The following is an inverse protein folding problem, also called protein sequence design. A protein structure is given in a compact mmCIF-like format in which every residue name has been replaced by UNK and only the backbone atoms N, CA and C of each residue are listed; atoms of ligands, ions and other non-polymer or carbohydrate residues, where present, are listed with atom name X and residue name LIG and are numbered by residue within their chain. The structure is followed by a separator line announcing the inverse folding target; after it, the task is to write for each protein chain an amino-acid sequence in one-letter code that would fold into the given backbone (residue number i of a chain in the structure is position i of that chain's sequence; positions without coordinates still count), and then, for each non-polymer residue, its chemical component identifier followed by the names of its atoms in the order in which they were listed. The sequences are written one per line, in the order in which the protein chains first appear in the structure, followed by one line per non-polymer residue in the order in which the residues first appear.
data_IF_776216017529
#
_entry.id   IF_776216017529
#
_cell.length_a   1.000
_cell.length_b   1.000
_cell.length_c   1.000
_cell.angle_alpha   90.00
_cell.angle_beta   90.00
_cell.angle_gamma   90.00
#
_symmetry.space_group_name_H-M   'P 1'
#
loop_
_entity.id
_entity.type
_entity.pdbx_description
1 polymer ?
#
# COMPACT_ATOMS: atom_id res chain seq x y z
N UNK A 1 0.56 41.61 15.19
CA UNK A 1 -0.80 41.55 15.25
C UNK A 1 -1.73 40.00 15.20
N UNK A 2 -2.18 39.96 16.24
CA UNK A 2 -2.58 38.57 16.83
C UNK A 2 -3.45 37.85 15.63
N UNK A 3 -3.21 36.38 15.24
CA UNK A 3 -3.89 34.96 15.05
C UNK A 3 -5.56 35.26 15.45
N UNK A 4 -6.46 35.36 14.60
CA UNK A 4 -7.40 35.50 15.27
C UNK A 4 -8.20 33.84 15.70
N UNK A 5 -8.34 33.14 16.44
CA UNK A 5 -9.02 31.46 16.87
C UNK A 5 -10.34 31.38 15.59
N UNK A 6 -10.28 30.46 15.17
CA UNK A 6 -11.75 29.88 14.23
C UNK A 6 -12.71 30.37 14.80
N UNK A 7 -12.92 29.74 16.68
CA UNK A 7 -14.07 30.63 16.99
C UNK A 7 -14.47 31.70 16.98
N UNK A 8 -13.63 32.75 17.13
CA UNK A 8 -13.90 34.32 17.00
C UNK A 8 -13.97 34.53 15.06
N UNK A 9 -13.81 33.90 14.24
CA UNK A 9 -14.39 34.23 13.06
C UNK A 9 -15.47 33.67 12.97
N UNK A 10 -15.64 32.39 13.71
CA UNK A 10 -17.49 31.74 13.51
C UNK A 10 -18.43 32.86 14.42
N UNK A 11 -17.81 33.75 15.23
CA UNK A 11 -18.77 34.85 15.98
C UNK A 11 -19.02 35.59 15.15
N UNK A 12 -17.71 36.28 14.46
CA UNK A 12 -17.72 37.47 13.60
C UNK A 12 -18.44 37.58 12.33
N UNK A 13 -18.50 36.27 11.57
CA UNK A 13 -19.81 36.19 10.98
C UNK A 13 -21.12 35.90 10.86
N UNK A 14 -21.38 35.37 12.47
CA UNK A 14 -22.77 35.61 13.00
C UNK A 14 -23.63 36.46 12.93
N UNK A 15 -22.55 37.75 13.50
CA UNK A 15 -22.71 38.99 13.98
C UNK A 15 -22.41 39.81 12.89
N UNK A 16 -22.53 39.83 11.24
CA UNK A 16 -22.70 40.21 10.43
C UNK A 16 -21.85 41.24 10.16
N UNK A 17 -20.31 41.18 10.20
CA UNK A 17 -19.50 41.53 9.95
C UNK A 17 -18.33 40.99 9.37
N UNK A 18 -17.97 41.90 7.88
CA UNK A 18 -17.11 41.52 7.33
C UNK A 18 -15.76 40.63 7.86
N UNK A 19 -15.16 39.33 7.07
CA UNK A 19 -14.57 38.28 7.43
C UNK A 19 -13.07 39.19 6.63
N UNK A 20 -12.43 39.33 6.48
CA UNK A 20 -11.36 39.44 5.56
C UNK A 20 -11.12 37.91 4.65
N UNK A 21 -11.18 38.27 3.80
CA UNK A 21 -11.56 37.04 2.60
C UNK A 21 -10.03 36.33 2.58
N UNK A 22 -9.67 35.37 3.38
CA UNK A 22 -8.53 34.79 3.45
C UNK A 22 -8.35 33.91 2.10
N UNK A 23 -8.34 34.62 0.86
CA UNK A 23 -7.38 34.47 -0.43
C UNK A 23 -6.01 34.55 -0.55
N UNK A 24 -5.59 33.31 0.46
CA UNK A 24 -4.27 32.52 -0.34
C UNK A 24 -4.62 31.59 -1.46
N UNK A 25 -3.56 31.58 -2.65
CA UNK A 25 -3.83 30.85 -3.85
C UNK A 25 -4.44 29.50 -3.21
N UNK A 26 -5.67 28.78 -3.12
CA UNK A 26 -5.90 27.19 -2.69
C UNK A 26 -5.05 27.16 -4.58
N UNK A 27 -3.81 26.68 -4.32
CA UNK A 27 -2.79 25.88 -5.15
C UNK A 27 -3.31 24.35 -4.82
N UNK A 28 -4.34 23.98 -5.95
CA UNK A 28 -3.92 22.91 -6.61
C UNK A 28 -2.77 22.34 -6.44
N UNK A 29 -2.14 21.28 -5.70
CA UNK A 29 -1.44 20.99 -5.23
C UNK A 29 -1.12 20.17 -6.32
N UNK A 30 -0.77 20.36 -7.65
CA UNK A 30 -0.67 19.10 -9.30
C UNK A 30 0.70 18.71 -8.44
N UNK A 31 0.50 17.95 -7.57
CA UNK A 31 1.65 17.54 -6.78
C UNK A 31 1.89 15.88 -8.13
N UNK A 32 2.83 15.40 -8.46
CA UNK A 32 2.85 14.73 -9.82
C UNK A 32 2.31 13.06 -9.17
N UNK A 33 1.56 12.78 -9.71
CA UNK A 33 1.66 10.92 -9.47
C UNK A 33 2.85 10.29 -8.98
N UNK A 34 2.66 9.30 -8.43
CA UNK A 34 3.99 8.39 -8.22
C UNK A 34 4.07 7.83 -9.74
N UNK A 35 5.79 7.68 -10.03
CA UNK A 35 5.99 7.60 -11.57
C UNK A 35 6.95 6.06 -10.93
N UNK A 36 7.08 4.93 -11.97
CA UNK A 36 7.99 3.79 -12.09
C UNK A 36 7.51 2.46 -11.64
N UNK A 37 7.79 2.00 -10.83
CA UNK A 37 7.42 0.72 -10.38
C UNK A 37 7.58 0.32 -9.21
N UNK A 38 6.47 -0.43 -8.43
CA UNK A 38 5.90 -0.87 -7.25
C UNK A 38 6.16 -1.95 -6.97
N UNK A 39 6.99 -2.22 -6.12
CA UNK A 39 6.60 -4.03 -4.91
C UNK A 39 5.72 -3.47 -3.98
N UNK A 40 4.34 -4.14 -4.12
CA UNK A 40 3.55 -4.25 -3.53
C UNK A 40 3.13 -6.33 -2.56
N UNK A 41 3.58 -6.20 -1.29
CA UNK A 41 3.78 -7.15 -0.77
C UNK A 41 2.68 -7.43 0.71
N UNK A 42 1.77 -8.38 0.70
CA UNK A 42 0.59 -8.71 1.60
C UNK A 42 1.54 -9.61 2.67
N UNK A 43 2.50 -9.79 3.37
CA UNK A 43 2.73 -10.74 4.29
C UNK A 43 1.81 -11.48 4.70
N UNK A 44 2.52 -13.01 4.90
CA UNK A 44 1.32 -14.18 5.41
C UNK A 44 2.83 -15.40 5.70
N UNK A 45 2.92 -15.94 6.97
CA UNK A 45 4.30 -17.20 6.91
C UNK A 45 3.85 -18.04 5.78
N UNK A 46 2.81 -18.62 5.60
CA UNK A 46 2.13 -19.77 4.48
C UNK A 46 1.42 -19.26 3.50
N UNK A 47 1.46 -17.79 2.71
CA UNK A 47 1.02 -17.39 1.69
C UNK A 47 0.85 -16.04 1.35
N UNK A 48 2.37 -15.84 0.87
CA UNK A 48 3.16 -14.07 1.13
C UNK A 48 2.55 -13.78 -0.55
N UNK A 49 1.63 -12.60 -0.79
CA UNK A 49 1.49 -12.22 -2.29
C UNK A 49 2.31 -11.26 -2.17
N UNK A 50 2.69 -11.47 -3.56
CA UNK A 50 3.60 -10.47 -4.04
C UNK A 50 3.02 -10.16 -5.46
N UNK A 51 2.98 -8.66 -5.81
CA UNK A 51 3.20 -8.04 -7.24
C UNK A 51 3.52 -6.85 -7.86
N UNK A 52 4.32 -6.86 -8.78
CA UNK A 52 5.09 -5.74 -9.36
C UNK A 52 3.90 -4.66 -10.74
N UNK A 53 3.76 -3.51 -9.74
CA UNK A 53 3.12 -2.62 -10.67
C UNK A 53 3.97 -1.59 -10.98
N UNK A 54 3.62 -1.02 -12.37
CA UNK A 54 4.17 0.10 -13.14
C UNK A 54 3.00 0.90 -13.57
N UNK A 55 3.88 2.47 -13.15
CA UNK A 55 3.08 3.64 -12.53
C UNK A 55 4.04 4.30 -13.93
N UNK A 56 3.45 4.87 -15.28
CA UNK A 56 3.60 5.68 -16.04
C UNK A 56 2.58 6.72 -16.13
N UNK A 57 3.08 8.31 -15.83
CA UNK A 57 2.21 9.27 -16.11
C UNK A 57 1.08 8.61 -17.53
N UNK A 58 0.01 9.28 -17.22
CA UNK A 58 -0.98 9.65 -18.24
C UNK A 58 -1.49 8.36 -18.72
N UNK A 59 -0.93 6.77 -18.28
CA UNK A 59 -1.69 5.58 -18.69
C UNK A 59 -1.78 5.23 -17.47
N UNK A 60 -2.64 3.88 -18.09
CA UNK A 60 -3.28 2.76 -16.47
C UNK A 60 -2.40 1.81 -16.16
N UNK A 61 -1.91 2.00 -14.90
CA UNK A 61 -1.38 0.80 -14.19
C UNK A 61 -1.06 -0.16 -14.81
N UNK A 62 0.18 -0.89 -14.80
CA UNK A 62 0.45 -2.37 -15.59
C UNK A 62 1.11 -3.36 -14.48
N UNK A 63 0.67 -4.53 -14.50
CA UNK A 63 0.94 -5.48 -13.67
C UNK A 63 2.07 -6.21 -14.36
N UNK A 64 3.02 -5.80 -13.98
CA UNK A 64 4.43 -6.88 -14.82
C UNK A 64 4.48 -7.79 -14.29
N UNK A 65 4.01 -8.37 -12.64
CA UNK A 65 4.84 -10.19 -12.28
C UNK A 65 3.90 -9.66 -11.22
N UNK A 66 3.29 -11.10 -10.95
CA UNK A 66 2.62 -11.78 -9.71
C UNK A 66 3.15 -12.98 -9.22
N UNK A 67 2.85 -13.06 -7.57
CA UNK A 67 3.28 -14.27 -7.56
C UNK A 67 2.87 -14.28 -6.03
N UNK A 68 2.12 -15.61 -5.88
CA UNK A 68 2.57 -16.24 -4.24
C UNK A 68 2.83 -17.17 -3.46
N UNK A 69 3.67 -16.83 -2.80
CA UNK A 69 4.65 -17.61 -1.90
C UNK A 69 4.23 -18.68 -0.51
N UNK A 70 3.81 -19.62 -1.23
CA UNK A 70 3.08 -20.58 -0.63
C UNK A 70 3.63 -22.25 -0.10
N UNK A 71 4.09 -22.12 1.23
CA UNK A 71 4.64 -22.85 2.09
C UNK A 71 3.91 -24.13 2.47
N UNK A 72 4.11 -25.33 2.44
CA UNK A 72 3.49 -26.25 3.04
C UNK A 72 3.54 -26.77 4.80
N UNK A 73 2.30 -26.60 5.42
CA UNK A 73 2.10 -26.51 7.16
C UNK A 73 3.44 -27.45 7.57
N UNK A 74 3.79 -28.52 6.63
CA UNK A 74 4.97 -29.71 7.38
C UNK A 74 6.47 -29.16 7.28
N UNK A 75 6.56 -27.80 6.42
CA UNK A 75 7.81 -27.24 6.67
C UNK A 75 7.73 -25.61 7.96
N UNK A 76 8.58 -26.20 8.45
CA UNK A 76 8.99 -24.95 10.50
C UNK A 76 9.35 -23.53 9.28
N UNK A 77 9.08 -22.53 10.42
CA UNK A 77 9.18 -21.49 10.16
C UNK A 77 10.21 -20.73 9.43
N UNK A 78 11.28 -21.34 9.99
CA UNK A 78 12.78 -20.62 9.07
C UNK A 78 12.60 -20.73 7.55
N UNK A 79 12.43 -22.10 7.14
CA UNK A 79 12.38 -22.44 5.92
C UNK A 79 11.39 -21.38 5.24
N UNK A 80 9.69 -21.56 5.87
CA UNK A 80 9.08 -20.34 4.95
C UNK A 80 9.82 -18.22 5.18
N UNK A 81 10.37 -18.04 6.33
CA UNK A 81 10.88 -17.01 6.12
C UNK A 81 11.65 -17.16 4.84
N UNK A 82 12.52 -17.79 4.51
CA UNK A 82 13.52 -17.93 3.66
C UNK A 82 13.30 -18.07 2.34
N UNK A 83 11.53 -18.62 1.94
CA UNK A 83 11.44 -18.65 1.09
C UNK A 83 10.46 -17.03 0.51
N UNK A 84 10.33 -16.13 1.74
CA UNK A 84 9.81 -14.94 1.59
C UNK A 84 10.80 -14.26 1.21
N UNK A 85 11.84 -14.05 1.70
CA UNK A 85 12.86 -13.43 0.90
C UNK A 85 13.58 -13.72 -0.01
N UNK A 86 13.79 -14.71 -0.27
CA UNK A 86 14.58 -15.13 -1.51
C UNK A 86 12.82 -14.75 -2.98
N UNK A 87 11.83 -14.78 -2.64
CA UNK A 87 11.03 -14.37 -3.33
C UNK A 87 10.79 -13.05 -3.53
N UNK A 88 10.61 -12.52 -2.81
CA UNK A 88 11.16 -10.60 -2.75
C UNK A 88 12.63 -10.24 -3.37
N UNK A 89 13.65 -11.11 -3.10
CA UNK A 89 14.78 -10.52 -4.03
C UNK A 89 15.09 -10.84 -4.59
N UNK A 90 14.52 -12.42 -5.77
CA UNK A 90 14.07 -12.42 -7.20
C UNK A 90 13.35 -10.95 -7.71
N UNK A 91 12.14 -10.71 -7.02
CA UNK A 91 11.49 -9.28 -7.88
C UNK A 91 12.34 -8.25 -7.97
N UNK A 92 13.40 -8.03 -6.94
CA UNK A 92 14.17 -7.11 -6.83
C UNK A 92 15.62 -6.67 -7.60
N UNK A 93 15.81 -8.55 -8.18
CA UNK A 93 16.75 -8.48 -8.45
C UNK A 93 16.60 -8.66 -10.36
N UNK A 94 15.27 -8.99 -10.35
CA UNK A 94 15.13 -9.12 -11.98
C UNK A 94 14.52 -7.52 -12.25
N UNK A 95 13.99 -6.77 -11.99
CA UNK A 95 13.58 -5.17 -12.48
C UNK A 95 13.88 -4.50 -11.56
N UNK A 96 13.77 -3.26 -12.08
CA UNK A 96 13.88 -1.94 -11.37
C UNK A 96 12.86 -1.34 -10.44
N UNK A 97 13.16 -1.61 -9.41
CA UNK A 97 11.60 -1.80 -8.52
C UNK A 97 12.34 -0.16 -7.67
N UNK A 98 11.42 0.61 -7.51
CA UNK A 98 11.64 1.85 -7.01
C UNK A 98 11.43 1.89 -5.71
N UNK A 99 9.77 1.64 -5.18
CA UNK A 99 9.33 1.51 -3.86
C UNK A 99 8.89 0.13 -3.67
N UNK A 100 8.78 -0.06 -2.57
CA UNK A 100 8.07 -1.46 -1.77
C UNK A 100 7.17 -1.61 -1.39
N UNK A 101 6.14 -1.63 -1.34
CA UNK A 101 4.91 -1.42 -0.77
C UNK A 101 4.27 -2.60 0.60
N UNK A 102 4.21 -2.49 1.30
CA UNK A 102 3.99 -3.80 2.55
C UNK A 102 2.32 -3.18 3.07
N UNK A 103 1.47 -4.53 3.09
CA UNK A 103 0.45 -4.62 4.10
C UNK A 103 0.83 -4.11 5.55
N UNK A 104 0.03 -3.27 6.29
CA UNK A 104 0.92 -3.73 7.65
C UNK A 104 -0.30 -4.13 8.51
N UNK A 105 0.52 -5.15 9.63
CA UNK A 105 -0.15 -6.15 10.40
C UNK A 105 -0.57 -5.08 11.36
N UNK A 106 -2.33 -5.20 11.45
CA UNK A 106 -3.15 -5.03 12.82
C UNK A 106 -2.88 -5.23 13.84
N UNK A 107 -3.81 -5.14 14.64
CA UNK A 107 -3.64 -5.59 16.30
C UNK A 107 -4.15 -6.97 16.37
N UNK A 108 -4.18 -7.91 16.50
CA UNK A 108 -4.00 -9.62 16.51
C UNK A 108 -4.28 -9.79 18.40
N UNK A 109 -5.21 -10.25 18.49
CA UNK A 109 -5.18 -10.45 19.98
C UNK A 109 -4.26 -11.94 20.49
N UNK A 110 -4.21 -12.83 19.58
CA UNK A 110 -3.12 -13.85 20.23
C UNK A 110 -1.99 -13.60 19.81
N UNK A 111 -1.30 -13.27 20.68
CA UNK A 111 0.09 -13.33 20.75
C UNK A 111 0.99 -14.19 19.87
N UNK A 112 0.60 -15.08 19.92
CA UNK A 112 1.68 -16.45 18.77
C UNK A 112 1.28 -16.29 17.29
N UNK A 113 0.24 -15.69 16.99
CA UNK A 113 -0.36 -15.01 15.77
C UNK A 113 0.56 -13.56 15.41
N UNK A 114 0.49 -12.83 16.29
CA UNK A 114 1.05 -11.42 16.48
C UNK A 114 2.67 -12.18 16.16
N UNK A 115 3.07 -12.65 16.87
CA UNK A 115 4.48 -13.01 16.60
C UNK A 115 4.86 -13.59 15.09
N UNK A 116 4.03 -14.45 14.38
CA UNK A 116 3.81 -15.20 13.40
C UNK A 116 3.88 -14.24 12.82
N UNK A 117 3.37 -13.65 12.34
CA UNK A 117 2.82 -12.18 11.06
C UNK A 117 3.95 -11.16 11.73
N UNK A 118 4.20 -10.76 12.42
CA UNK A 118 5.74 -9.76 13.10
C UNK A 118 6.84 -10.52 12.40
N UNK A 119 7.52 -11.87 11.92
CA UNK A 119 8.56 -12.62 11.84
C UNK A 119 8.24 -12.54 10.52
N UNK A 120 6.76 -13.28 9.59
CA UNK A 120 6.97 -12.96 8.32
C UNK A 120 7.49 -11.77 7.32
N UNK A 121 6.51 -10.30 8.08
CA UNK A 121 6.91 -9.21 7.95
C UNK A 121 8.22 -8.43 8.12
N UNK A 122 8.88 -8.78 9.15
CA UNK A 122 10.65 -8.60 9.66
C UNK A 122 11.33 -9.86 8.30
N UNK A 123 11.57 -10.66 7.46
CA UNK A 123 11.41 -11.12 7.04
C UNK A 123 11.52 -10.49 5.49
N UNK A 124 10.16 -9.70 5.15
CA UNK A 124 9.67 -9.21 4.02
C UNK A 124 10.61 -7.66 4.31
N UNK A 125 11.02 -7.20 5.14
CA UNK A 125 11.32 -6.13 5.11
C UNK A 125 12.84 -5.86 5.43
N UNK A 126 13.78 -7.18 6.13
CA UNK A 126 15.10 -7.27 5.85
C UNK A 126 15.31 -7.28 4.44
N UNK A 127 14.27 -8.33 3.62
CA UNK A 127 15.15 -8.52 2.06
C UNK A 127 15.37 -7.35 1.71
N UNK A 128 14.32 -6.06 1.89
CA UNK A 128 14.25 -4.98 1.00
C UNK A 128 15.48 -3.69 1.39
N UNK A 129 15.61 -3.69 2.63
CA UNK A 129 16.43 -2.76 3.65
C UNK A 129 17.63 -3.23 2.69
N UNK A 130 18.01 -4.65 2.73
CA UNK A 130 19.49 -4.85 2.43
C UNK A 130 19.67 -4.46 0.73
N UNK A 131 18.99 -4.06 -0.07
CA UNK A 131 18.80 -3.02 -0.74
C UNK A 131 19.05 -1.33 -1.09
N UNK A 132 18.86 -1.13 0.10
CA UNK A 132 18.50 0.41 -0.01
C UNK A 132 17.29 0.85 -0.15
N UNK A 133 16.40 0.09 -0.37
CA UNK A 133 15.33 0.12 -1.48
C UNK A 133 14.35 0.77 0.09
N UNK A 134 13.73 1.96 -0.50
CA UNK A 134 12.45 2.87 0.56
C UNK A 134 11.43 1.70 0.78
N UNK A 135 11.19 1.33 1.59
CA UNK A 135 9.84 0.44 2.66
C UNK A 135 8.76 1.72 2.94
N UNK A 136 7.38 1.26 2.69
CA UNK A 136 6.30 1.78 2.89
C UNK A 136 5.53 1.41 3.58
N UNK A 137 4.59 1.47 4.61
CA UNK A 137 3.57 0.64 5.32
C UNK A 137 2.29 1.11 5.08
N UNK A 138 1.37 0.45 5.01
CA UNK A 138 -0.31 0.87 4.33
C UNK A 138 -1.23 0.09 5.67
N UNK A 139 -1.86 0.46 6.47
CA UNK A 139 -3.07 -0.32 7.24
C UNK A 139 -4.08 -1.07 6.27
N UNK A 140 -4.93 -2.12 6.47
CA UNK A 140 -6.05 -2.66 5.48
C UNK A 140 -6.63 -2.07 4.98
N UNK A 141 -7.43 -1.06 5.98
CA UNK A 141 -8.39 -0.21 5.71
C UNK A 141 -7.61 0.81 5.25
N UNK A 142 -6.80 1.40 4.77
CA UNK A 142 -6.18 2.60 4.34
C UNK A 142 -5.89 1.93 2.73
N UNK A 143 -5.82 0.79 2.45
CA UNK A 143 -5.30 -0.25 0.98
C UNK A 143 -6.92 -0.06 0.70
N UNK A 144 -8.13 -0.86 1.20
CA UNK A 144 -9.00 -0.85 0.82
C UNK A 144 -10.13 0.65 0.42
N UNK A 145 -9.85 1.30 1.31
CA UNK A 145 -9.95 2.91 1.28
C UNK A 145 -9.47 3.85 -0.26
N UNK A 146 -8.31 3.54 -0.14
CA UNK A 146 -7.39 3.97 -1.30
C UNK A 146 -8.14 3.67 -2.68
N UNK A 147 -8.24 1.72 -2.74
CA UNK A 147 -8.15 1.27 -4.38
C UNK A 147 -9.52 1.24 -4.44
N UNK A 148 -10.70 1.16 -3.22
CA UNK A 148 -12.05 0.33 -3.28
C UNK A 148 -13.23 1.52 -3.42
N UNK A 149 -12.67 2.55 -2.41
CA UNK A 149 -13.61 3.96 -2.24
C UNK A 149 -14.21 3.71 -0.46
N UNK A 150 -13.82 2.32 -0.30
CA UNK A 150 -14.37 2.08 0.72
C UNK A 150 -13.37 1.23 1.86
N UNK A 151 -13.38 1.77 2.71
CA UNK A 151 -12.62 0.84 4.12
C UNK A 151 -13.08 -0.62 4.10
N UNK A 152 -14.42 -0.69 4.67
CA UNK A 152 -15.09 -1.81 4.65
C UNK A 152 -15.09 -2.94 3.54
N UNK A 153 -14.43 -3.06 2.63
CA UNK A 153 -14.63 -3.36 1.03
C UNK A 153 -14.35 -4.91 1.44
N UNK A 154 -15.37 -6.15 1.06
CA UNK A 154 -14.83 -7.80 0.95
C UNK A 154 -13.58 -7.83 0.05
N UNK A 155 -13.30 -8.85 0.38
CA UNK A 155 -11.90 -9.33 -0.51
C UNK A 155 -12.20 -9.69 -2.07
N UNK A 156 -13.18 -10.23 -2.26
CA UNK A 156 -13.91 -10.29 -4.05
C UNK A 156 -14.07 -8.86 -4.35
N UNK A 157 -14.88 -7.70 -3.56
CA UNK A 157 -14.85 -6.55 -4.08
C UNK A 157 -13.31 -6.08 -4.76
N UNK A 158 -12.18 -6.32 -3.45
CA UNK A 158 -11.10 -5.76 -3.63
C UNK A 158 -10.62 -6.17 -5.26
N UNK A 159 -10.18 -7.57 -5.12
CA UNK A 159 -9.88 -8.54 -6.43
C UNK A 159 -10.40 -7.86 -7.32
N UNK A 160 -11.92 -7.60 -7.64
CA UNK A 160 -12.39 -7.25 -8.85
C UNK A 160 -11.49 -5.96 -9.41
N UNK A 161 -11.61 -4.82 -8.36
CA UNK A 161 -11.14 -3.36 -8.57
C UNK A 161 -10.16 -3.52 -9.00
N UNK A 162 -9.11 -4.14 -8.39
CA UNK A 162 -7.60 -4.20 -8.83
C UNK A 162 -7.70 -4.87 -9.99
N UNK A 163 -8.22 -6.36 -10.75
CA UNK A 163 -8.23 -6.47 -11.62
C UNK A 163 -8.82 -5.49 -13.22
N UNK A 164 -9.44 -5.17 -12.88
CA UNK A 164 -10.26 -3.52 -13.39
C UNK A 164 -9.33 -2.58 -13.50
N UNK A 165 -8.91 -2.34 -12.47
CA UNK A 165 -7.42 -1.09 -12.63
C UNK A 165 -6.48 -1.62 -13.26
N UNK A 166 -5.82 -2.72 -13.35
CA UNK A 166 -5.05 -3.00 -13.70
C UNK A 166 -4.96 -3.13 -15.28
N UNK A 167 -6.09 -3.26 -15.73
CA UNK A 167 -6.26 -3.76 -17.34
C UNK A 167 -6.42 -5.14 -17.97
N UNK A 168 -5.95 -6.23 -16.78
CA UNK A 168 -5.72 -7.39 -16.44
C UNK A 168 -7.04 -8.55 -17.12
N UNK A 169 -6.75 -9.50 -17.94
CA UNK A 169 -7.73 -10.48 -18.36
C UNK A 169 -7.58 -11.19 -17.44
N UNK A 170 -6.46 -11.38 -16.40
CA UNK A 170 -6.16 -12.70 -15.88
C UNK A 170 -6.89 -12.79 -14.68
N UNK A 171 -7.67 -13.72 -14.12
CA UNK A 171 -8.08 -13.64 -12.33
C UNK A 171 -7.22 -13.99 -11.66
N UNK A 172 -6.64 -13.11 -10.69
CA UNK A 172 -5.29 -12.99 -9.84
C UNK A 172 -5.94 -13.84 -8.77
N UNK A 173 -4.75 -14.75 -7.86
CA UNK A 173 -5.43 -15.29 -6.77
C UNK A 173 -5.59 -14.05 -5.54
N UNK A 174 -6.29 -14.63 -4.54
CA UNK A 174 -6.45 -13.01 -3.51
C UNK A 174 -5.26 -12.52 -2.69
N UNK A 175 -4.27 -13.71 -2.25
CA UNK A 175 -3.26 -13.37 -2.20
C UNK A 175 -2.13 -11.85 -3.47
N UNK A 176 -2.51 -12.60 -4.58
CA UNK A 176 -1.78 -11.51 -5.89
C UNK A 176 -2.58 -10.46 -5.60
N UNK A 177 -3.75 -10.16 -5.24
CA UNK A 177 -4.48 -9.28 -5.93
C UNK A 177 -4.91 -8.64 -4.53
N UNK A 178 -4.77 -8.55 -3.30
CA UNK A 178 -4.24 -8.01 -1.87
C UNK A 178 -3.00 -7.43 -2.37
N UNK A 179 -1.86 -8.09 -2.55
CA UNK A 179 -0.82 -7.22 -2.49
C UNK A 179 -0.21 -6.18 -3.78
N UNK A 180 -1.32 -6.67 -5.26
CA UNK A 180 -1.12 -5.37 -5.85
C UNK A 180 -1.78 -4.30 -5.60
N UNK A 181 -2.89 -4.45 -4.52
CA UNK A 181 -3.74 -3.79 -4.03
C UNK A 181 -2.83 -2.84 -3.03
N UNK A 182 -2.04 -3.22 -2.72
CA UNK A 182 -1.08 -2.44 -1.73
C UNK A 182 -0.24 -1.54 -2.67
N UNK A 183 0.71 -2.33 -4.31
CA UNK A 183 1.19 -1.23 -4.67
C UNK A 183 0.53 0.00 -5.24
N UNK A 184 -1.01 -0.59 -5.36
CA UNK A 184 -1.76 1.03 -5.87
C UNK A 184 -2.30 1.88 -4.61
N UNK A 185 -2.62 1.13 -3.74
CA UNK A 185 -2.70 2.34 -2.51
C UNK A 185 -1.35 3.08 -2.50
N UNK A 186 0.06 2.46 -2.65
CA UNK A 186 1.35 3.55 -2.45
C UNK A 186 1.21 4.21 -3.66
N UNK A 187 0.89 4.22 -4.87
CA UNK A 187 0.85 5.05 -5.73
C UNK A 187 -0.24 6.17 -6.02
N UNK A 188 -1.22 5.63 -5.20
CA UNK A 188 -2.37 6.89 -4.94
C UNK A 188 -2.04 7.93 -4.16
N UNK A 189 -1.77 7.48 -3.22
CA UNK A 189 -1.67 8.00 -1.88
C UNK A 189 0.17 8.29 -0.71
N UNK A 190 0.83 8.19 -1.66
CA UNK A 190 2.53 8.57 -1.71
C UNK A 190 2.79 10.17 -2.12
N UNK A 191 3.55 10.75 -1.65
CA UNK A 191 3.58 12.00 -1.90
C UNK A 191 5.07 12.38 -2.03
N UNK A 192 5.72 12.79 -2.56
CA UNK A 192 6.99 13.37 -2.39
C UNK A 192 7.37 15.02 -1.45
#
# INVERSE_FOLDING_TARGET
MGRMSIRQQWAAKLAGRAVPASAGPVGTLNKPAFHGQVLGVDPSLRGTGLALVEFTPGRQPVLLRCRTVKVAPKFPMPVALAEIHRAIVSFLDDFPVRHVALEQTIFVQNFQTAQILGAARGAAIAAVALRELPVFEYPPLRVKQAVVGAGRASKEQMARTVMSLLGHGRTLAYDEADAAGVALCHAFTWRE
#
